data_IF_125767921415
#
_entry.id   IF_125767921415
#
_cell.length_a   1.000
_cell.length_b   1.000
_cell.length_c   1.000
_cell.angle_alpha   90.00
_cell.angle_beta   90.00
_cell.angle_gamma   90.00
#
_symmetry.space_group_name_H-M   'P 1'
#
loop_
_entity.id
_entity.type
_entity.pdbx_description
1 polymer ?
#
# COMPACT_ATOMS: atom_id res chain seq x y z
N UNK A 1 -0.17 -19.99 7.47
CA UNK A 1 -0.31 -18.69 8.93
C UNK A 1 -1.69 -18.82 9.29
N UNK A 2 -2.47 -19.61 10.31
CA UNK A 2 -4.27 -19.08 10.33
C UNK A 2 -4.21 -17.99 11.30
N UNK A 3 -4.69 -17.02 11.51
CA UNK A 3 -4.85 -15.34 12.42
C UNK A 3 -5.81 -15.65 13.01
N UNK A 4 -6.11 -16.01 14.32
CA UNK A 4 -7.63 -15.75 15.29
C UNK A 4 -7.97 -14.84 15.60
N UNK A 5 -9.23 -14.13 15.79
CA UNK A 5 -9.50 -12.91 16.13
C UNK A 5 -10.11 -11.48 15.09
N UNK A 6 -10.88 -10.46 15.71
CA UNK A 6 -11.01 -9.66 14.63
C UNK A 6 -9.92 -9.30 13.99
N UNK A 7 -10.38 -8.88 12.83
CA UNK A 7 -9.28 -8.93 11.54
C UNK A 7 -10.28 -7.48 10.97
N UNK A 8 -9.55 -6.23 11.79
CA UNK A 8 -9.81 -4.65 11.61
C UNK A 8 -8.79 -3.92 11.68
N UNK A 9 -8.68 -2.74 10.60
CA UNK A 9 -7.51 -1.70 10.62
C UNK A 9 -8.39 -1.19 11.79
N UNK A 10 -7.65 -0.16 12.88
CA UNK A 10 -8.00 0.38 13.94
C UNK A 10 -7.36 2.02 13.40
N UNK A 11 -8.36 3.13 14.13
CA UNK A 11 -7.95 4.61 13.81
C UNK A 11 -6.74 5.08 14.54
N UNK A 12 -6.31 5.88 13.92
CA UNK A 12 -4.79 6.32 14.40
C UNK A 12 -3.68 5.09 14.52
N UNK A 13 -3.40 4.34 13.80
CA UNK A 13 -3.21 3.15 13.88
C UNK A 13 -2.12 3.71 11.77
N UNK A 14 -0.25 3.54 12.02
CA UNK A 14 -0.12 3.16 11.32
C UNK A 14 0.42 1.70 10.55
N UNK A 15 -0.02 1.08 9.77
CA UNK A 15 0.49 -0.32 9.46
C UNK A 15 1.53 -0.17 8.51
N UNK A 16 2.16 -1.00 8.55
CA UNK A 16 3.64 -1.64 7.52
C UNK A 16 3.46 -2.70 6.66
N UNK A 17 3.04 -3.04 5.35
CA UNK A 17 3.27 -3.94 4.67
C UNK A 17 4.36 -4.49 4.10
N UNK A 18 5.05 -5.23 3.89
CA UNK A 18 6.71 -5.72 3.53
C UNK A 18 6.20 -6.74 3.02
N UNK A 19 6.86 -6.65 1.42
CA UNK A 19 6.73 -7.76 0.28
C UNK A 19 8.36 -8.09 -0.23
N UNK A 20 8.48 -9.47 -0.44
CA UNK A 20 9.40 -9.48 -1.14
C UNK A 20 9.34 -10.08 -2.30
N UNK A 21 10.53 -9.14 -3.66
CA UNK A 21 10.12 -9.32 -4.84
C UNK A 21 10.85 -10.30 -5.58
N UNK A 22 11.34 -11.05 -6.09
CA UNK A 22 12.16 -11.57 -7.41
C UNK A 22 13.63 -10.72 -7.01
N UNK A 23 14.86 -11.48 -6.87
CA UNK A 23 15.94 -10.84 -7.21
C UNK A 23 15.88 -9.89 -5.88
N UNK A 24 15.87 -10.37 -4.90
CA UNK A 24 16.00 -10.02 -3.19
C UNK A 24 15.11 -8.77 -2.99
N UNK A 25 14.80 -7.71 -4.11
CA UNK A 25 13.99 -6.70 -3.88
C UNK A 25 12.74 -6.69 -2.34
N UNK A 26 13.31 -5.96 -1.26
CA UNK A 26 12.13 -5.27 -0.41
C UNK A 26 11.82 -4.28 -0.46
N UNK A 27 10.47 -4.41 -0.64
CA UNK A 27 9.67 -2.77 -0.39
C UNK A 27 8.65 -2.99 0.72
N UNK A 28 8.52 -1.79 1.33
CA UNK A 28 8.01 -1.53 2.59
C UNK A 28 6.98 -0.15 2.32
N UNK A 29 5.40 -0.74 2.28
CA UNK A 29 4.09 0.41 1.69
C UNK A 29 3.50 0.64 3.61
N UNK A 30 3.74 1.95 4.21
CA UNK A 30 2.92 2.39 5.19
C UNK A 30 1.53 2.99 4.97
N UNK A 31 0.72 2.99 5.41
CA UNK A 31 -0.78 3.32 5.39
C UNK A 31 -1.53 3.58 6.54
N UNK A 32 -2.53 3.84 6.74
CA UNK A 32 -3.38 4.23 7.64
C UNK A 32 -4.86 3.57 7.40
N UNK A 33 -6.06 3.62 7.75
CA UNK A 33 -7.02 3.07 7.63
C UNK A 33 -7.62 4.18 6.50
N UNK A 34 -7.85 5.36 7.13
CA UNK A 34 -8.18 6.26 6.19
C UNK A 34 -7.70 6.64 5.03
N UNK A 35 -6.34 6.21 4.85
CA UNK A 35 -5.51 6.12 3.50
C UNK A 35 -6.42 5.67 2.72
N UNK A 36 -6.46 3.89 3.27
CA UNK A 36 -7.51 2.96 2.66
C UNK A 36 -8.58 3.09 1.76
N UNK A 37 -9.48 3.99 3.19
CA UNK A 37 -11.03 4.77 3.10
C UNK A 37 -11.01 5.72 2.00
N UNK A 38 -10.28 6.77 1.74
CA UNK A 38 -10.33 7.62 0.94
C UNK A 38 -9.70 7.56 -0.22
N UNK A 39 -9.24 6.05 -0.77
CA UNK A 39 -9.01 5.39 -2.06
C UNK A 39 -10.42 5.01 -3.12
N UNK A 40 -10.64 5.79 -4.55
CA UNK A 40 -11.99 5.40 -5.19
C UNK A 40 -11.68 4.20 -5.82
N UNK A 41 -12.32 3.89 -6.89
CA UNK A 41 -12.33 2.80 -7.64
C UNK A 41 -11.24 3.33 -8.51
N UNK A 42 -10.04 2.28 -8.98
CA UNK A 42 -9.34 2.51 -9.76
C UNK A 42 -7.97 3.38 -9.54
N UNK A 43 -8.30 4.11 -7.83
CA UNK A 43 -7.07 4.34 -7.33
C UNK A 43 -5.82 3.23 -6.56
N UNK A 44 -4.85 3.34 -6.62
CA UNK A 44 -3.72 3.24 -5.68
C UNK A 44 -2.87 4.09 -4.37
N UNK A 45 -2.50 3.41 -3.04
CA UNK A 45 -1.82 4.10 -2.35
C UNK A 45 -0.73 3.84 -2.82
N UNK A 46 0.29 4.54 -2.93
CA UNK A 46 1.80 4.43 -3.05
C UNK A 46 2.61 5.94 -2.76
N UNK A 47 3.54 5.85 -2.62
CA UNK A 47 4.09 7.33 -2.32
C UNK A 47 3.55 8.57 -1.15
N UNK A 48 3.15 7.78 -0.58
CA UNK A 48 2.66 8.72 0.62
C UNK A 48 1.03 9.25 0.18
N UNK A 49 0.51 8.96 -1.08
CA UNK A 49 -0.68 9.47 -1.60
C UNK A 49 -1.53 8.53 -2.49
N UNK A 50 -2.90 8.91 -2.44
CA UNK A 50 -3.73 8.25 -3.79
C UNK A 50 -3.22 8.70 -4.82
N UNK A 51 -3.50 7.66 -5.60
CA UNK A 51 -3.31 7.97 -7.12
C UNK A 51 -3.55 7.60 -8.02
N UNK A 52 -4.15 7.24 -9.21
CA UNK A 52 -3.73 6.56 -10.41
C UNK A 52 -3.82 5.35 -10.70
N UNK A 53 -4.06 4.23 -11.39
CA UNK A 53 -3.03 3.06 -11.88
C UNK A 53 -2.12 4.00 -13.01
N UNK A 54 -2.94 4.30 -13.66
CA UNK A 54 -1.73 4.96 -14.67
C UNK A 54 -0.72 6.07 -14.32
N UNK A 55 -0.75 7.03 -13.35
CA UNK A 55 0.27 7.46 -12.47
C UNK A 55 1.15 6.71 -12.01
N UNK A 56 0.84 5.16 -11.32
CA UNK A 56 1.38 4.71 -10.55
C UNK A 56 2.42 4.04 -11.67
N UNK A 57 1.67 3.34 -12.89
CA UNK A 57 3.28 3.03 -13.87
C UNK A 57 3.90 3.65 -14.27
N UNK A 58 3.89 5.20 -14.44
CA UNK A 58 4.91 6.39 -14.48
C UNK A 58 5.91 6.14 -13.39
N UNK A 59 5.54 6.44 -12.51
CA UNK A 59 6.53 6.26 -11.04
C UNK A 59 7.09 5.66 -10.96
N UNK A 60 6.64 3.77 -11.44
CA UNK A 60 7.21 3.44 -11.32
C UNK A 60 8.40 2.49 -12.57
N UNK A 61 7.80 3.01 -13.91
CA UNK A 61 8.30 3.09 -15.04
C UNK A 61 10.18 4.22 -14.91
N UNK A 62 9.54 5.16 -14.23
CA UNK A 62 10.78 6.14 -14.23
C UNK A 62 11.89 5.72 -12.93
N UNK A 63 11.82 4.75 -12.38
CA UNK A 63 12.87 4.01 -11.34
C UNK A 63 13.01 2.87 -11.69
N UNK A 64 12.63 2.13 -12.73
CA UNK A 64 13.51 1.17 -13.48
C UNK A 64 14.45 1.37 -15.02
#
# INVERSE_FOLDING_TARGET
MQTFGRQALLPGRTYALAFHGSGGYMAHVYFTADDLASLRPGQVWADGRAMSTKDFDELVDDKC
#
